data_IF_804579951780
#
_entry.id   IF_804579951780
#
_cell.length_a   1.000
_cell.length_b   1.000
_cell.length_c   1.000
_cell.angle_alpha   90.00
_cell.angle_beta   90.00
_cell.angle_gamma   90.00
#
_symmetry.space_group_name_H-M   'P 1'
#
loop_
_entity.id
_entity.type
_entity.pdbx_description
1 polymer ?
#
# COMPACT_ATOMS: atom_id res chain seq x y z
N UNK A 1 -55.45 -37.60 22.63
CA UNK A 1 -55.38 -36.94 21.34
C UNK A 1 -53.77 -36.16 21.17
N UNK A 2 -52.56 -36.30 21.33
CA UNK A 2 -51.52 -35.44 21.80
C UNK A 2 -50.97 -34.87 20.22
N UNK A 3 -50.94 -33.35 19.81
CA UNK A 3 -50.70 -32.49 18.69
C UNK A 3 -49.84 -31.81 19.33
N UNK A 4 -48.52 -32.95 18.95
CA UNK A 4 -46.83 -31.82 19.37
C UNK A 4 -46.24 -31.57 17.31
N UNK A 5 -47.39 -30.30 17.58
CA UNK A 5 -46.55 -29.74 16.43
C UNK A 5 -45.32 -29.30 16.00
N UNK A 6 -44.39 -30.31 15.70
CA UNK A 6 -42.43 -29.69 15.77
C UNK A 6 -42.68 -28.52 15.06
N UNK A 7 -42.28 -27.42 15.97
CA UNK A 7 -41.51 -26.21 14.86
C UNK A 7 -40.56 -26.36 14.22
N UNK A 8 -41.06 -26.45 12.66
CA UNK A 8 -40.04 -26.20 11.77
C UNK A 8 -38.66 -25.40 11.50
N UNK A 9 -37.53 -25.58 12.16
CA UNK A 9 -36.88 -24.46 12.12
C UNK A 9 -36.37 -24.42 10.60
N UNK A 10 -36.49 -23.60 9.94
CA UNK A 10 -35.77 -22.91 8.23
C UNK A 10 -34.38 -22.75 8.57
N UNK A 11 -33.48 -23.99 8.17
CA UNK A 11 -32.16 -23.84 8.14
C UNK A 11 -31.69 -22.81 7.22
N UNK A 12 -31.24 -21.53 7.73
CA UNK A 12 -31.04 -20.82 6.65
C UNK A 12 -29.82 -21.51 6.06
N UNK A 13 -29.36 -21.19 4.77
CA UNK A 13 -28.01 -21.57 4.13
C UNK A 13 -27.28 -21.07 4.76
N UNK A 14 -25.88 -21.70 5.26
CA UNK A 14 -24.83 -21.72 5.85
C UNK A 14 -24.75 -20.78 4.20
N UNK A 15 -24.20 -19.04 4.43
CA UNK A 15 -23.77 -18.43 3.36
C UNK A 15 -22.17 -18.64 3.97
N UNK A 16 -21.26 -18.99 2.88
CA UNK A 16 -19.48 -19.75 2.56
C UNK A 16 -19.18 -18.54 3.41
N UNK A 17 -19.05 -17.84 5.14
CA UNK A 17 -18.42 -16.76 5.50
C UNK A 17 -16.72 -17.31 5.05
N UNK A 18 -16.59 -18.31 4.78
CA UNK A 18 -14.67 -18.66 4.22
C UNK A 18 -14.55 -17.87 2.89
N UNK A 19 -15.29 -17.79 1.66
CA UNK A 19 -15.23 -16.68 0.86
C UNK A 19 -14.91 -15.96 0.92
N UNK A 20 -15.95 -15.02 1.61
CA UNK A 20 -16.26 -13.85 1.89
C UNK A 20 -14.91 -13.20 2.64
N UNK A 21 -14.37 -13.80 3.54
CA UNK A 21 -13.51 -13.38 4.11
C UNK A 21 -12.17 -13.19 3.28
N UNK A 22 -11.81 -14.32 2.85
CA UNK A 22 -10.59 -14.20 1.44
C UNK A 22 -10.81 -13.50 0.73
N UNK A 23 -11.87 -13.14 0.19
CA UNK A 23 -11.87 -12.09 -0.73
C UNK A 23 -11.50 -10.50 0.01
N UNK A 24 -11.94 -10.39 1.10
CA UNK A 24 -11.36 -9.02 2.05
C UNK A 24 -10.14 -9.10 2.22
N UNK A 25 -9.51 -10.15 2.63
CA UNK A 25 -7.92 -10.42 3.08
C UNK A 25 -7.07 -10.26 1.62
N UNK A 26 -7.35 -10.81 0.48
CA UNK A 26 -6.68 -10.28 -0.55
C UNK A 26 -6.84 -8.89 -1.05
N UNK A 27 -8.15 -8.36 -0.78
CA UNK A 27 -8.06 -6.68 -1.70
C UNK A 27 -7.48 -6.36 -0.56
N UNK A 28 -7.35 -5.91 0.68
CA UNK A 28 -6.72 -5.82 1.75
C UNK A 28 -5.14 -5.80 1.39
N UNK A 29 -4.24 -6.97 1.53
CA UNK A 29 -2.96 -7.70 1.14
C UNK A 29 -2.89 -6.71 -0.39
N UNK A 30 -3.92 -6.85 -1.26
CA UNK A 30 -3.55 -5.60 -2.44
C UNK A 30 -3.62 -4.38 -2.49
N UNK A 31 -4.42 -3.75 -1.79
CA UNK A 31 -3.92 -2.36 -1.21
C UNK A 31 -2.53 -1.82 -0.66
N UNK A 32 -2.29 -3.08 0.19
CA UNK A 32 -1.30 -2.58 0.99
C UNK A 32 -0.10 -2.69 0.10
N UNK A 33 -0.31 -3.79 -0.97
CA UNK A 33 1.14 -4.10 -2.03
C UNK A 33 0.87 -2.33 -2.86
N UNK A 34 -0.23 -2.69 -3.39
CA UNK A 34 0.12 -1.25 -4.32
C UNK A 34 0.78 0.35 -3.58
N UNK A 35 -0.17 0.54 -2.35
CA UNK A 35 0.78 1.68 -1.39
C UNK A 35 1.95 1.47 -1.55
N UNK A 36 2.64 0.24 -1.31
CA UNK A 36 4.39 0.14 -0.86
C UNK A 36 4.95 0.61 -2.63
N UNK A 37 4.36 -0.32 -3.20
CA UNK A 37 4.56 -0.20 -5.00
C UNK A 37 4.87 1.61 -5.43
N UNK A 38 3.54 2.33 -4.88
CA UNK A 38 3.69 3.59 -4.66
C UNK A 38 5.00 4.51 -4.31
N UNK A 39 5.23 3.85 -3.23
CA UNK A 39 5.62 4.40 -2.21
C UNK A 39 7.09 4.48 -3.12
N UNK A 40 7.81 3.24 -3.52
CA UNK A 40 9.23 3.13 -3.93
C UNK A 40 8.97 4.13 -5.30
N UNK A 41 7.74 3.75 -6.51
CA UNK A 41 7.77 5.01 -7.60
C UNK A 41 8.15 6.44 -7.32
N UNK A 42 7.49 6.65 -5.84
CA UNK A 42 7.43 8.09 -5.38
C UNK A 42 9.29 8.42 -5.08
N UNK A 43 9.91 7.80 -4.30
CA UNK A 43 11.15 7.54 -3.51
C UNK A 43 12.36 7.57 -4.81
N UNK A 44 12.22 6.60 -6.17
CA UNK A 44 12.87 6.87 -6.99
C UNK A 44 12.90 7.94 -7.68
N UNK A 45 11.86 8.33 -8.10
CA UNK A 45 11.64 9.97 -8.48
C UNK A 45 12.18 11.18 -7.52
N UNK A 46 12.30 11.13 -6.20
CA UNK A 46 13.11 11.71 -5.42
C UNK A 46 14.49 11.83 -5.36
N UNK A 47 14.66 10.54 -5.64
CA UNK A 47 16.22 10.89 -5.50
C UNK A 47 17.15 10.98 -7.12
N UNK A 48 16.16 10.95 -8.36
CA UNK A 48 16.57 11.21 -9.02
C UNK A 48 16.31 12.85 -9.37
N UNK A 49 15.70 13.69 -8.25
CA UNK A 49 15.79 15.10 -8.22
C UNK A 49 16.21 15.87 -7.41
N UNK A 50 16.92 14.94 -6.04
CA UNK A 50 17.84 15.16 -5.50
C UNK A 50 19.60 14.86 -5.98
N UNK A 51 19.45 13.95 -7.48
CA UNK A 51 20.61 13.87 -8.18
C UNK A 51 20.63 14.82 -9.37
N UNK A 52 19.51 15.48 -9.27
CA UNK A 52 19.54 16.17 -10.61
C UNK A 52 19.96 18.18 -9.88
N UNK A 53 20.04 17.94 -8.69
CA UNK A 53 20.54 18.92 -7.83
C UNK A 53 21.63 19.50 -7.50
N UNK A 54 22.73 18.30 -8.09
CA UNK A 54 23.95 18.43 -7.66
C UNK A 54 24.56 18.93 -9.25
N UNK A 55 25.29 20.18 -9.06
CA UNK A 55 25.57 20.74 -10.14
C UNK A 55 27.00 20.01 -10.60
N UNK A 56 26.78 19.53 -11.54
CA UNK A 56 28.10 18.78 -13.20
C UNK A 56 29.11 19.66 -12.65
N UNK A 57 29.94 19.66 -11.96
CA UNK A 57 31.23 20.59 -12.12
C UNK A 57 32.52 19.40 -12.36
N UNK A 58 33.88 20.40 -12.83
CA UNK A 58 34.91 19.26 -13.26
C UNK A 58 35.34 18.78 -12.29
N UNK A 59 35.05 18.98 -10.94
CA UNK A 59 35.45 17.98 -9.62
C UNK A 59 34.57 16.91 -9.20
N UNK A 60 33.41 16.77 -9.92
CA UNK A 60 32.29 16.27 -9.86
C UNK A 60 32.45 14.89 -11.19
N UNK A 61 33.36 15.41 -12.30
CA UNK A 61 33.28 15.18 -13.27
C UNK A 61 33.98 13.78 -13.27
N UNK A 62 34.83 13.66 -13.12
CA UNK A 62 35.73 12.78 -13.21
C UNK A 62 34.98 11.33 -12.39
N UNK A 63 35.88 9.81 -12.92
CA UNK A 63 35.44 8.91 -13.27
C UNK A 63 35.56 8.04 -11.75
N UNK A 64 36.12 8.60 -10.87
CA UNK A 64 35.86 8.51 -9.54
C UNK A 64 34.79 8.55 -8.85
N UNK A 65 34.68 10.05 -8.69
CA UNK A 65 33.04 11.05 -8.00
C UNK A 65 31.98 10.03 -8.98
N UNK A 66 31.82 10.26 -10.07
CA UNK A 66 30.72 9.00 -10.70
C UNK A 66 30.38 7.87 -9.71
N UNK A 67 31.71 7.15 -9.64
CA UNK A 67 31.42 5.74 -8.56
C UNK A 67 31.29 5.73 -7.53
N UNK A 68 31.62 6.84 -6.73
CA UNK A 68 31.24 7.55 -5.91
C UNK A 68 29.60 7.83 -5.54
N UNK A 69 29.29 8.80 -6.58
CA UNK A 69 27.96 8.58 -6.34
C UNK A 69 26.94 7.16 -6.89
N UNK A 70 26.96 6.65 -7.75
CA UNK A 70 26.63 5.30 -7.99
C UNK A 70 26.76 4.34 -6.75
N UNK A 71 27.72 4.52 -5.82
CA UNK A 71 27.68 3.91 -4.96
C UNK A 71 26.62 4.35 -3.49
N UNK A 72 26.96 5.55 -3.58
CA UNK A 72 25.96 6.49 -2.53
C UNK A 72 24.58 6.11 -2.73
N UNK A 73 24.10 6.01 -3.74
CA UNK A 73 22.78 6.02 -3.94
C UNK A 73 22.26 4.38 -4.17
N UNK A 74 23.19 3.11 -4.35
CA UNK A 74 22.72 2.35 -3.77
C UNK A 74 22.93 1.98 -2.64
N UNK A 75 23.74 2.34 -1.59
CA UNK A 75 22.83 2.49 -0.27
C UNK A 75 22.16 3.03 -0.12
N UNK A 76 21.91 4.07 -0.44
CA UNK A 76 20.46 4.77 -0.25
C UNK A 76 19.01 3.66 -0.39
N UNK A 77 19.01 3.36 -1.67
CA UNK A 77 17.92 2.30 -1.72
C UNK A 77 17.84 1.37 -1.10
N UNK A 78 18.91 0.71 -0.69
CA UNK A 78 19.05 -0.56 0.20
C UNK A 78 18.92 -0.05 1.83
N UNK A 79 19.13 0.99 2.21
CA UNK A 79 18.64 1.59 3.61
C UNK A 79 16.99 1.64 3.51
N UNK A 80 16.84 2.83 2.42
CA UNK A 80 15.84 2.63 2.69
C UNK A 80 14.70 1.66 2.38
N UNK A 81 14.74 0.91 1.29
CA UNK A 81 14.14 -0.34 1.20
C UNK A 81 14.12 -1.38 2.13
N UNK A 82 15.34 -1.72 2.80
CA UNK A 82 15.25 -2.20 3.90
C UNK A 82 14.79 -2.15 5.39
N UNK A 83 14.47 -0.73 5.02
CA UNK A 83 13.88 0.10 6.58
C UNK A 83 12.54 0.51 6.66
N UNK A 84 11.86 0.48 4.98
CA UNK A 84 10.19 0.11 4.82
C UNK A 84 9.78 1.38 4.13
N UNK A 85 10.73 2.20 3.46
CA UNK A 85 10.07 3.69 2.82
C UNK A 85 10.82 4.69 3.93
N UNK A 86 10.05 5.66 3.38
CA UNK A 86 9.91 6.65 4.36
C UNK A 86 8.26 6.61 5.11
N UNK A 87 7.76 5.43 4.71
CA UNK A 87 6.58 4.97 5.77
C UNK A 87 5.09 5.59 4.86
N UNK A 88 5.18 6.50 4.00
CA UNK A 88 4.49 7.08 3.36
C UNK A 88 2.94 6.26 2.96
N UNK A 89 3.73 5.07 2.57
CA UNK A 89 2.47 3.65 1.98
C UNK A 89 1.61 3.06 3.10
N UNK A 90 1.60 3.81 4.50
CA UNK A 90 0.41 3.83 5.55
C UNK A 90 -0.64 4.73 5.18
N UNK A 91 -0.41 5.78 5.22
CA UNK A 91 -0.87 7.33 4.75
C UNK A 91 -2.07 6.59 3.25
N UNK A 92 -0.76 6.33 2.77
CA UNK A 92 -1.55 6.22 1.18
C UNK A 92 -2.70 5.16 1.31
N UNK A 93 -2.44 4.01 2.02
CA UNK A 93 -3.22 2.59 2.42
C UNK A 93 -4.38 3.28 3.38
N UNK A 94 -4.57 4.21 4.19
CA UNK A 94 -5.67 4.77 5.09
C UNK A 94 -6.16 5.20 4.11
N UNK A 95 -5.58 6.29 3.21
CA UNK A 95 -6.78 7.21 1.96
C UNK A 95 -7.59 6.19 1.55
N UNK A 96 -7.05 5.38 0.60
CA UNK A 96 -7.52 4.28 -0.28
C UNK A 96 -8.47 3.44 0.76
N UNK A 97 -8.90 3.62 1.64
CA UNK A 97 -9.78 3.04 2.72
C UNK A 97 -10.86 4.04 3.02
N UNK A 98 -10.56 5.63 3.10
CA UNK A 98 -11.23 6.22 3.60
C UNK A 98 -12.61 6.90 2.46
N UNK A 99 -11.86 6.60 1.44
CA UNK A 99 -12.81 7.09 -0.04
C UNK A 99 -13.77 6.04 -0.30
N UNK A 100 -13.80 4.84 0.18
CA UNK A 100 -14.52 3.74 0.64
C UNK A 100 -15.67 3.92 1.33
N UNK A 101 -15.99 4.76 1.93
CA UNK A 101 -16.95 5.01 3.25
C UNK A 101 -18.28 5.46 2.25
N UNK A 102 -19.50 4.84 2.48
CA UNK A 102 -20.75 5.58 1.42
C UNK A 102 -21.67 5.84 2.17
N UNK A 103 -21.38 6.23 3.50
CA UNK A 103 -21.75 7.01 4.36
C UNK A 103 -21.99 8.49 4.77
N UNK A 104 -21.31 9.12 3.60
CA UNK A 104 -21.44 10.14 3.37
C UNK A 104 -22.53 11.30 2.88
N UNK A 105 -23.65 10.83 2.24
CA UNK A 105 -24.66 11.25 1.51
C UNK A 105 -25.83 11.51 1.86
N UNK A 106 -26.67 11.14 3.15
CA UNK A 106 -27.58 10.42 3.61
C UNK A 106 -27.92 11.71 4.41
N UNK A 107 -27.08 12.82 5.09
CA UNK A 107 -27.42 13.50 6.24
C UNK A 107 -27.44 14.73 6.14
N UNK A 108 -27.71 15.11 4.51
CA UNK A 108 -28.05 16.82 3.99
C UNK A 108 -29.31 16.79 2.95
N UNK A 109 -30.39 15.98 3.23
CA UNK A 109 -31.17 16.74 2.74
C UNK A 109 -32.83 16.40 3.67
#
# INVERSE_FOLDING_TARGET
MEITTKTNFVQVPDRDVSHAARDADMQDSHKVKVAKDFESVLLNKVFEEMQNTIPESELVEDDTSKQMQGIFWMYMADDMGSRGGFGLWKEIYNQMNKEQSPAALDSKL
#
